data_IF_734049866643
#
_entry.id   IF_734049866643
#
_cell.length_a   1.000
_cell.length_b   1.000
_cell.length_c   1.000
_cell.angle_alpha   90.00
_cell.angle_beta   90.00
_cell.angle_gamma   90.00
#
_symmetry.space_group_name_H-M   'P 1'
#
loop_
_entity.id
_entity.type
_entity.pdbx_description
1 polymer ?
#
# COMPACT_ATOMS: atom_id res chain seq x y z
N UNK A 1 -17.23 -2.51 23.60
CA UNK A 1 -17.08 -2.52 21.90
C UNK A 1 -15.41 -1.58 21.82
N UNK A 2 -14.73 -1.60 22.62
CA UNK A 2 -13.40 -1.18 23.06
C UNK A 2 -12.26 -1.78 22.58
N UNK A 3 -12.50 -3.37 22.43
CA UNK A 3 -11.01 -3.88 22.01
C UNK A 3 -11.11 -4.32 20.24
N UNK A 4 -11.73 -3.84 19.81
CA UNK A 4 -11.63 -3.46 18.20
C UNK A 4 -11.44 -3.17 17.50
N UNK A 5 -10.45 -3.42 16.47
CA UNK A 5 -10.38 -2.46 15.10
C UNK A 5 -11.18 -2.15 14.22
N UNK A 6 -11.83 -0.89 13.77
CA UNK A 6 -12.78 -0.49 12.81
C UNK A 6 -12.51 -1.17 11.59
N UNK A 7 -11.15 -0.54 11.35
CA UNK A 7 -11.38 -1.26 9.77
C UNK A 7 -9.70 -1.08 9.59
N UNK A 8 -8.91 -0.89 8.77
CA UNK A 8 -7.35 -1.49 7.94
C UNK A 8 -6.69 -0.81 8.99
N UNK A 9 -6.94 0.41 8.95
CA UNK A 9 -6.00 1.94 9.42
C UNK A 9 -6.25 1.99 10.75
N UNK A 10 -6.77 1.62 11.67
CA UNK A 10 -6.85 1.54 13.09
C UNK A 10 -5.87 0.22 13.21
N UNK A 11 -5.91 -1.23 12.61
CA UNK A 11 -5.20 -1.94 13.17
C UNK A 11 -3.42 -1.55 12.32
N UNK A 12 -3.48 -0.96 11.10
CA UNK A 12 -2.24 -0.59 11.29
C UNK A 12 -1.20 0.25 11.95
N UNK A 13 -2.05 1.36 12.73
CA UNK A 13 -2.29 2.21 13.59
C UNK A 13 -1.20 2.13 15.06
N UNK A 14 -0.61 2.22 15.18
CA UNK A 14 0.40 1.75 16.21
C UNK A 14 -0.28 2.52 17.80
N UNK A 15 -0.29 3.27 17.44
CA UNK A 15 -1.15 3.90 18.81
C UNK A 15 -2.67 3.09 18.86
N UNK A 16 -3.30 2.77 17.89
CA UNK A 16 -4.32 1.77 18.55
C UNK A 16 -4.30 0.61 18.84
N UNK A 17 -2.92 -0.03 18.50
CA UNK A 17 -2.73 -1.18 19.39
C UNK A 17 -2.22 -0.50 20.66
N UNK A 18 -1.72 -0.11 20.71
CA UNK A 18 -1.28 0.21 21.91
C UNK A 18 -2.19 0.40 23.04
N UNK A 19 -3.38 0.82 22.69
CA UNK A 19 -4.67 1.49 23.21
C UNK A 19 -5.26 0.15 23.75
N UNK A 20 -5.71 -0.57 22.48
CA UNK A 20 -6.54 -2.18 22.63
C UNK A 20 -5.29 -3.08 23.33
N UNK A 21 -3.93 -3.23 23.47
CA UNK A 21 -2.81 -3.67 24.43
C UNK A 21 -3.30 -3.34 25.63
N UNK A 22 -3.38 -1.86 26.30
CA UNK A 22 -3.68 -1.43 27.35
C UNK A 22 -4.88 -1.82 27.96
N UNK A 23 -5.44 -1.59 27.22
CA UNK A 23 -7.42 -1.94 27.78
C UNK A 23 -7.23 -3.45 27.95
N UNK A 24 -6.84 -4.46 27.12
CA UNK A 24 -6.61 -5.83 27.94
C UNK A 24 -5.84 -5.51 29.50
N UNK A 25 -5.13 -5.42 29.23
CA UNK A 25 -4.12 -5.32 30.70
C UNK A 25 -4.58 -4.70 31.53
N UNK A 26 -5.15 -3.42 32.02
CA UNK A 26 -5.76 -2.64 32.74
C UNK A 26 -7.20 -2.62 32.90
N UNK A 27 -7.91 -3.50 31.77
CA UNK A 27 -9.64 -3.94 32.35
C UNK A 27 -10.19 -4.62 32.12
N UNK A 28 -9.65 -5.90 31.28
CA UNK A 28 -9.73 -7.46 30.97
C UNK A 28 -9.15 -7.93 32.50
N UNK A 29 -8.29 -8.03 31.96
CA UNK A 29 -7.15 -8.41 32.93
C UNK A 29 -7.93 -8.38 34.69
N UNK A 30 -7.86 -7.24 35.10
CA UNK A 30 -7.97 -6.79 36.24
C UNK A 30 -9.48 -7.05 36.58
N UNK A 31 -10.29 -7.37 35.56
CA UNK A 31 -11.89 -8.10 35.96
C UNK A 31 -11.66 -9.72 36.07
N UNK A 32 -11.00 -9.97 36.12
CA UNK A 32 -10.74 -11.42 35.82
C UNK A 32 -11.04 -12.18 37.59
N UNK A 33 -11.72 -12.70 38.07
CA UNK A 33 -12.10 -13.31 39.57
C UNK A 33 -10.95 -14.50 39.21
N UNK A 34 -10.07 -14.85 40.54
CA UNK A 34 -9.72 -16.04 40.73
C UNK A 34 -10.80 -17.15 39.91
N UNK A 35 -9.54 -18.62 39.48
CA UNK A 35 -10.55 -19.07 38.44
C UNK A 35 -11.28 -18.89 37.05
N UNK A 36 -11.10 -17.72 36.94
CA UNK A 36 -12.18 -17.14 35.52
C UNK A 36 -11.00 -17.80 34.80
N UNK A 37 -11.72 -17.44 33.31
CA UNK A 37 -10.83 -17.85 31.84
C UNK A 37 -11.10 -16.68 31.39
N UNK A 38 -10.07 -16.48 29.72
CA UNK A 38 -10.59 -15.19 29.14
C UNK A 38 -10.76 -16.24 27.78
N UNK A 39 -11.35 -15.96 27.02
CA UNK A 39 -11.22 -16.18 25.76
C UNK A 39 -11.47 -15.18 24.65
N UNK A 40 -10.65 -15.13 23.93
CA UNK A 40 -10.28 -14.27 22.40
C UNK A 40 -10.53 -14.71 21.50
N UNK A 41 -11.76 -14.16 21.06
CA UNK A 41 -11.78 -14.23 19.27
C UNK A 41 -11.76 -13.16 18.60
N UNK A 42 -11.23 -13.41 17.37
CA UNK A 42 -10.32 -12.60 16.35
C UNK A 42 -10.01 -12.91 15.32
N UNK A 43 -10.67 -12.39 14.06
CA UNK A 43 -9.33 -12.48 12.56
C UNK A 43 -8.34 -11.52 13.01
N UNK A 44 -7.16 -12.25 12.03
CA UNK A 44 -5.82 -11.42 13.10
C UNK A 44 -5.49 -10.60 11.69
N UNK A 45 -5.51 -9.29 11.60
CA UNK A 45 -5.19 -8.05 11.08
C UNK A 45 -3.61 -7.51 11.30
N UNK A 46 -3.36 -7.66 11.87
CA UNK A 46 -1.34 -7.20 12.22
C UNK A 46 -1.03 -8.36 12.90
N UNK A 47 0.17 -8.43 12.58
CA UNK A 47 1.43 -9.28 13.73
C UNK A 47 1.68 -8.95 14.92
N UNK A 48 1.44 -7.78 15.26
CA UNK A 48 1.65 -6.88 16.73
C UNK A 48 0.00 -6.27 16.98
N UNK A 49 -0.45 -7.25 16.77
CA UNK A 49 -2.31 -7.38 17.28
C UNK A 49 -2.37 -7.87 18.40
N UNK A 50 -3.44 -7.95 19.68
CA UNK A 50 -3.45 -8.04 20.41
C UNK A 50 -3.22 -9.93 20.68
N UNK A 51 -3.77 -10.49 20.25
CA UNK A 51 -3.11 -12.13 20.21
C UNK A 51 -2.19 -12.46 19.82
N UNK A 52 -1.77 -11.06 18.81
CA UNK A 52 -0.07 -11.28 18.25
C UNK A 52 0.87 -11.12 19.44
N UNK A 53 0.62 -10.22 20.33
CA UNK A 53 1.18 -9.69 21.76
C UNK A 53 1.41 -10.18 22.35
N UNK A 54 -0.43 -11.06 22.86
CA UNK A 54 0.00 -12.43 23.42
C UNK A 54 0.84 -13.83 23.41
N UNK A 55 1.11 -14.30 22.28
CA UNK A 55 1.42 -15.00 21.61
C UNK A 55 3.07 -14.84 22.09
N UNK A 56 3.21 -13.55 21.49
CA UNK A 56 5.09 -12.78 21.82
C UNK A 56 5.20 -13.28 23.12
N UNK A 57 4.15 -12.74 24.55
CA UNK A 57 4.45 -12.85 25.54
C UNK A 57 4.73 -13.98 26.16
N UNK A 58 4.01 -15.20 25.51
CA UNK A 58 3.69 -16.69 26.25
C UNK A 58 5.44 -17.15 25.78
N UNK A 59 5.60 -16.93 24.59
CA UNK A 59 6.71 -17.21 23.49
C UNK A 59 7.88 -16.97 24.56
N UNK A 60 8.06 -15.40 24.52
CA UNK A 60 9.22 -15.40 25.87
C UNK A 60 9.37 -15.97 27.12
N UNK A 61 7.96 -16.57 27.63
CA UNK A 61 7.77 -17.16 29.22
C UNK A 61 7.66 -16.01 30.02
N UNK A 62 7.08 -14.85 29.07
CA UNK A 62 6.75 -13.83 30.42
C UNK A 62 5.77 -13.66 30.75
N UNK A 63 4.77 -13.67 29.66
CA UNK A 63 3.14 -14.18 29.77
C UNK A 63 2.72 -14.70 30.41
N UNK A 64 1.03 -14.99 30.01
CA UNK A 64 -0.26 -15.85 30.58
C UNK A 64 -0.11 -17.43 29.60
N UNK A 65 -0.12 -18.53 30.08
CA UNK A 65 -0.51 -19.04 29.11
C UNK A 65 -1.76 -19.30 28.75
N UNK A 66 -2.08 -19.61 27.13
CA UNK A 66 -3.35 -19.42 26.19
C UNK A 66 -3.43 -20.81 25.39
N UNK A 67 -4.13 -21.48 25.32
CA UNK A 67 -4.32 -22.13 23.91
C UNK A 67 -4.65 -21.66 23.08
N UNK A 68 -3.60 -21.12 22.08
CA UNK A 68 -4.18 -20.93 20.60
C UNK A 68 -4.72 -21.53 19.16
N UNK A 69 -5.94 -21.56 19.01
CA UNK A 69 -6.67 -22.38 18.35
C UNK A 69 -6.99 -21.61 16.72
N UNK A 70 -6.24 -21.84 15.94
CA UNK A 70 -6.40 -21.39 14.56
C UNK A 70 -7.05 -21.88 13.67
N UNK A 71 -7.90 -21.13 13.16
CA UNK A 71 -8.06 -22.00 12.17
C UNK A 71 -8.91 -21.25 10.60
N UNK A 72 -7.36 -21.59 9.65
CA UNK A 72 -7.29 -20.91 8.71
C UNK A 72 -8.62 -21.26 7.41
N UNK A 73 -8.88 -20.30 6.25
CA UNK A 73 -10.13 -20.65 5.76
C UNK A 73 -9.79 -21.76 4.67
N UNK A 74 -8.68 -21.34 4.08
CA UNK A 74 -8.19 -23.13 3.20
C UNK A 74 -7.16 -23.75 4.29
N UNK A 75 -7.12 -24.94 4.28
CA UNK A 75 -6.60 -26.06 5.26
C UNK A 75 -4.93 -25.85 4.46
N UNK A 76 -4.19 -26.09 5.36
CA UNK A 76 -2.67 -26.61 4.95
C UNK A 76 -2.23 -27.71 6.23
N UNK A 77 -1.18 -28.10 5.71
CA UNK A 77 -0.35 -29.79 6.56
C UNK A 77 -0.65 -29.21 7.80
N UNK A 78 -1.26 -30.15 8.67
CA UNK A 78 -1.48 -30.08 10.14
C UNK A 78 -2.48 -29.66 10.02
N UNK A 79 -3.47 -29.38 10.22
CA UNK A 79 -4.73 -28.89 10.19
C UNK A 79 -5.67 -29.43 11.33
N UNK A 80 -6.03 -28.23 12.80
CA UNK A 80 -6.47 -28.64 13.77
C UNK A 80 -7.64 -29.55 13.59
N UNK A 81 -8.28 -29.59 12.50
CA UNK A 81 -9.57 -30.03 12.56
C UNK A 81 -9.85 -31.23 11.48
N UNK A 82 -8.33 -31.85 11.36
CA UNK A 82 -7.93 -32.87 10.29
C UNK A 82 -8.03 -32.96 8.74
N UNK A 83 -8.29 -31.60 8.31
CA UNK A 83 -8.87 -31.11 6.57
C UNK A 83 -7.38 -31.03 5.84
N UNK A 84 -7.80 -31.95 4.56
CA UNK A 84 -6.69 -32.13 3.96
C UNK A 84 -6.27 -30.53 3.31
N UNK A 85 -5.11 -30.88 3.04
CA UNK A 85 -4.35 -29.72 2.20
C UNK A 85 -5.03 -28.52 1.11
N UNK A 86 -5.76 -28.06 1.29
CA UNK A 86 -6.21 -26.93 0.32
C UNK A 86 -7.81 -27.14 0.32
N UNK A 87 -8.48 -27.67 1.64
CA UNK A 87 -9.78 -27.77 1.81
C UNK A 87 -10.69 -26.46 2.31
N UNK A 88 -11.73 -25.90 2.14
CA UNK A 88 -12.31 -24.96 2.41
C UNK A 88 -12.71 -25.52 4.06
N UNK A 89 -12.43 -24.52 4.55
CA UNK A 89 -13.11 -24.08 6.37
C UNK A 89 -14.58 -24.29 6.13
N UNK A 90 -14.85 -23.78 5.32
CA UNK A 90 -16.49 -24.08 5.31
C UNK A 90 -16.95 -23.79 4.25
N UNK A 91 -17.27 -25.08 3.00
CA UNK A 91 -17.52 -25.16 1.53
C UNK A 91 -18.70 -24.74 1.15
N UNK A 92 -19.82 -24.88 2.49
CA UNK A 92 -21.16 -24.53 1.44
C UNK A 92 -21.64 -23.27 1.64
N UNK A 93 -20.80 -22.20 2.46
CA UNK A 93 -20.81 -21.22 2.44
C UNK A 93 -19.90 -20.62 1.44
N UNK A 94 -18.51 -20.64 1.26
CA UNK A 94 -17.40 -20.21 0.80
C UNK A 94 -16.55 -21.40 0.48
N UNK A 95 -17.02 -21.28 -0.99
CA UNK A 95 -15.91 -22.65 -1.73
C UNK A 95 -14.77 -22.17 -2.20
N UNK A 96 -13.50 -23.02 -2.67
CA UNK A 96 -12.17 -22.54 -3.29
C UNK A 96 -12.31 -21.22 -3.92
N UNK A 97 -13.28 -21.89 -4.69
CA UNK A 97 -13.54 -20.86 -5.78
C UNK A 97 -13.65 -19.02 -5.54
N UNK A 98 -14.45 -18.93 -4.24
CA UNK A 98 -15.07 -17.94 -3.64
C UNK A 98 -14.19 -17.27 -2.95
N UNK A 99 -13.29 -17.29 -2.48
CA UNK A 99 -12.03 -17.67 -1.51
C UNK A 99 -11.05 -17.18 -2.59
N UNK A 100 -10.85 -17.87 -3.56
CA UNK A 100 -9.63 -17.60 -4.68
C UNK A 100 -10.34 -15.82 -5.06
N UNK A 101 -11.52 -15.64 -5.58
CA UNK A 101 -12.22 -14.63 -6.06
C UNK A 101 -12.02 -13.29 -5.11
N UNK A 102 -12.39 -13.72 -3.71
CA UNK A 102 -11.81 -12.78 -2.32
C UNK A 102 -10.53 -12.27 -2.30
N UNK A 103 -9.29 -13.51 -2.55
CA UNK A 103 -8.10 -13.60 -2.67
C UNK A 103 -7.79 -12.20 -3.61
N UNK A 104 -8.17 -12.66 -4.86
CA UNK A 104 -7.89 -11.51 -6.50
C UNK A 104 -8.31 -10.20 -5.84
N UNK A 105 -9.83 -10.13 -4.71
CA UNK A 105 -10.03 -8.48 -4.57
C UNK A 105 -9.40 -7.77 -3.66
N UNK A 106 -9.06 -8.65 -2.55
CA UNK A 106 -8.19 -7.99 -1.61
C UNK A 106 -6.97 -7.62 -1.50
N UNK A 107 -6.37 -8.87 -2.15
CA UNK A 107 -4.58 -8.95 -2.34
C UNK A 107 -4.42 -10.05 -1.47
N UNK A 108 -3.10 -11.01 -1.79
CA UNK A 108 -2.61 -11.83 -1.07
C UNK A 108 -2.45 -11.65 0.38
N UNK A 109 -1.55 -10.67 0.50
CA UNK A 109 -1.15 -9.89 1.91
C UNK A 109 -2.72 -10.05 3.03
N UNK A 110 -3.62 -9.21 2.48
CA UNK A 110 -4.78 -9.44 2.89
C UNK A 110 -5.13 -10.59 3.29
N UNK A 111 -5.67 -11.36 2.62
CA UNK A 111 -6.29 -12.74 2.52
C UNK A 111 -5.44 -13.57 3.83
N UNK A 112 -3.60 -13.55 3.38
CA UNK A 112 -2.64 -14.30 4.63
C UNK A 112 -3.33 -13.97 5.70
N UNK A 113 -3.28 -12.78 5.87
CA UNK A 113 -3.98 -11.94 7.68
C UNK A 113 -5.08 -12.81 8.10
N UNK A 114 -6.10 -12.14 6.97
CA UNK A 114 -7.84 -12.02 7.77
C UNK A 114 -8.43 -13.62 7.09
N UNK A 115 -7.87 -14.42 6.34
CA UNK A 115 -8.37 -15.32 5.91
C UNK A 115 -7.40 -17.11 6.33
N UNK A 116 -5.90 -16.72 6.63
CA UNK A 116 -5.29 -17.56 6.80
C UNK A 116 -4.77 -17.12 7.98
N UNK A 117 -5.30 -16.34 8.86
CA UNK A 117 -5.15 -16.07 9.94
C UNK A 117 -3.10 -15.90 10.10
N UNK A 118 -2.63 -15.53 9.48
CA UNK A 118 -1.26 -15.15 9.60
C UNK A 118 -0.74 -13.75 8.76
N UNK A 119 -1.14 -13.04 9.88
CA UNK A 119 -0.34 -11.57 9.55
C UNK A 119 0.87 -11.45 9.04
N UNK A 120 1.84 -11.22 8.23
CA UNK A 120 3.40 -11.03 8.12
C UNK A 120 3.57 -9.56 8.73
N UNK A 121 4.57 -9.68 9.53
CA UNK A 121 5.28 -8.98 10.12
C UNK A 121 5.61 -7.90 9.36
N UNK A 122 5.39 -6.21 9.82
CA UNK A 122 6.04 -5.09 8.76
C UNK A 122 7.06 -5.28 7.61
N UNK A 123 8.29 -6.28 8.31
CA UNK A 123 9.20 -6.45 7.62
C UNK A 123 9.30 -7.36 6.47
N UNK A 124 7.69 -7.71 5.77
CA UNK A 124 7.82 -8.43 4.81
C UNK A 124 7.32 -6.91 3.98
N UNK A 125 7.89 -6.14 3.14
CA UNK A 125 7.56 -5.45 2.93
C UNK A 125 6.52 -5.22 1.87
N UNK A 126 5.55 -4.41 1.86
CA UNK A 126 4.26 -4.31 0.89
C UNK A 126 4.26 -4.24 -0.68
N UNK A 127 5.63 -4.09 -1.20
CA UNK A 127 5.53 -4.17 -2.41
C UNK A 127 6.86 -5.18 -2.23
N UNK A 128 6.73 -6.69 -2.96
CA UNK A 128 7.29 -7.25 -3.84
C UNK A 128 8.55 -7.39 -4.58
N UNK A 129 9.61 -7.46 -5.11
CA UNK A 129 10.13 -6.78 -6.59
C UNK A 129 9.62 -7.84 -7.18
N UNK A 130 9.09 -8.84 -6.71
CA UNK A 130 8.51 -9.81 -8.04
C UNK A 130 7.55 -9.73 -8.78
N UNK A 131 7.09 -8.59 -8.46
CA UNK A 131 5.82 -7.50 -9.04
C UNK A 131 5.75 -6.34 -9.85
N UNK A 132 7.13 -6.75 -9.65
CA UNK A 132 7.96 -5.40 -10.59
C UNK A 132 7.64 -5.32 -12.01
N UNK A 133 6.99 -4.98 -13.05
CA UNK A 133 6.95 -5.21 -14.49
C UNK A 133 7.46 -3.80 -15.24
N UNK A 134 8.11 -4.46 -16.48
CA UNK A 134 8.81 -2.90 -17.00
C UNK A 134 8.48 -2.89 -18.76
N UNK A 135 8.27 -1.83 -19.30
CA UNK A 135 7.75 -1.68 -20.32
C UNK A 135 9.48 -0.76 -21.08
N UNK A 136 9.08 -0.76 -22.24
CA UNK A 136 9.96 0.20 -23.02
C UNK A 136 9.16 1.16 -24.08
N UNK A 137 9.47 2.51 -24.35
CA UNK A 137 8.66 2.74 -25.45
C UNK A 137 9.59 2.80 -26.95
N UNK A 138 8.91 3.07 -27.47
CA UNK A 138 9.65 2.75 -29.04
C UNK A 138 9.01 3.99 -29.81
N UNK A 139 9.62 4.28 -30.57
CA UNK A 139 9.07 5.39 -31.29
C UNK A 139 8.73 6.60 -30.93
N UNK A 140 8.82 6.99 -29.73
CA UNK A 140 8.06 7.96 -29.21
C UNK A 140 6.77 7.92 -28.59
N UNK A 141 6.14 6.84 -29.22
CA UNK A 141 4.58 6.26 -29.97
C UNK A 141 3.92 5.24 -28.73
N UNK A 142 4.50 4.13 -28.80
CA UNK A 142 4.59 2.51 -28.72
C UNK A 142 4.82 2.09 -26.76
N UNK A 143 4.56 2.08 -26.24
CA UNK A 143 4.59 1.00 -24.93
C UNK A 143 5.06 -0.70 -25.22
N UNK A 144 5.91 -0.95 -25.40
CA UNK A 144 5.78 -2.80 -25.56
C UNK A 144 6.49 -3.19 -23.99
N UNK A 145 5.88 -3.88 -24.27
CA UNK A 145 5.89 -5.12 -22.71
C UNK A 145 5.95 -6.60 -23.07
N UNK A 146 6.77 -7.35 -22.53
CA UNK A 146 7.10 -8.69 -22.78
C UNK A 146 5.81 -9.22 -21.95
N UNK A 147 5.44 -10.44 -22.57
CA UNK A 147 3.80 -11.07 -21.97
C UNK A 147 4.47 -12.68 -21.71
N UNK A 148 4.32 -13.76 -21.42
CA UNK A 148 4.41 -14.91 -22.00
C UNK A 148 3.93 -15.23 -22.93
N UNK A 149 2.97 -14.77 -23.68
CA UNK A 149 2.59 -14.91 -25.20
C UNK A 149 3.57 -14.51 -26.26
N UNK A 150 4.27 -13.51 -25.94
CA UNK A 150 5.25 -12.61 -26.79
C UNK A 150 5.47 -11.36 -26.25
N UNK A 151 5.25 -10.18 -27.33
CA UNK A 151 4.99 -8.71 -27.45
C UNK A 151 3.89 -7.90 -27.44
N UNK A 152 2.94 -7.27 -26.22
CA UNK A 152 1.98 -6.96 -26.57
C UNK A 152 2.54 -5.02 -26.77
N UNK A 153 1.99 -4.61 -28.14
CA UNK A 153 2.39 -3.28 -28.21
C UNK A 153 1.02 -2.04 -27.78
N UNK A 154 1.25 -1.26 -27.22
CA UNK A 154 0.38 0.08 -27.48
C UNK A 154 0.27 1.07 -27.47
N UNK A 155 -0.53 1.57 -28.19
CA UNK A 155 -0.22 2.82 -28.82
C UNK A 155 -1.03 4.01 -27.69
N UNK A 156 0.02 4.90 -27.24
CA UNK A 156 -0.05 5.93 -26.18
C UNK A 156 -1.08 7.25 -26.52
N UNK A 157 -1.22 7.10 -27.80
CA UNK A 157 -2.75 8.06 -28.61
C UNK A 157 -4.31 7.36 -28.23
N UNK A 158 -4.16 6.11 -27.55
CA UNK A 158 -5.10 5.40 -26.69
C UNK A 158 -5.44 5.75 -25.60
N UNK A 159 -4.11 6.08 -25.04
CA UNK A 159 -3.89 6.31 -23.45
C UNK A 159 -4.33 8.18 -23.11
N UNK A 160 -4.45 7.81 -21.80
CA UNK A 160 -3.82 9.48 -21.36
C UNK A 160 -3.28 9.17 -20.03
N UNK A 161 -2.65 10.69 -20.28
CA UNK A 161 -1.64 10.72 -19.38
C UNK A 161 -2.16 11.37 -17.64
N UNK A 162 -1.29 11.34 -16.80
CA UNK A 162 -1.56 12.26 -15.43
C UNK A 162 -0.46 12.23 -14.64
N UNK A 163 -0.21 13.27 -14.21
CA UNK A 163 0.60 13.16 -13.14
C UNK A 163 0.17 13.51 -11.03
N UNK A 164 1.03 12.79 -10.38
CA UNK A 164 0.59 12.83 -9.04
C UNK A 164 1.59 13.86 -8.66
N UNK A 165 1.71 14.65 -7.36
CA UNK A 165 2.47 15.42 -7.13
C UNK A 165 2.33 15.61 -5.62
N UNK A 166 3.79 15.24 -4.94
CA UNK A 166 3.73 15.49 -3.56
C UNK A 166 4.95 16.40 -3.42
N UNK A 167 4.49 17.64 -2.40
CA UNK A 167 5.50 18.63 -2.55
C UNK A 167 5.98 18.58 -0.47
N UNK A 168 7.57 18.90 -0.57
CA UNK A 168 8.04 18.70 1.00
C UNK A 168 7.82 20.61 1.17
N UNK A 169 7.97 20.99 2.38
CA UNK A 169 8.34 21.90 2.95
C UNK A 169 9.37 22.87 3.02
N UNK A 170 11.02 21.51 3.30
CA UNK A 170 11.74 22.10 3.77
C UNK A 170 12.82 21.42 2.87
N UNK A 171 14.22 22.40 2.58
CA UNK A 171 15.57 21.41 2.10
C UNK A 171 16.43 21.27 3.04
N UNK A 172 16.10 20.65 4.08
CA UNK A 172 16.74 20.78 4.87
C UNK A 172 17.57 19.33 5.02
N UNK A 173 18.60 18.24 5.10
CA UNK A 173 19.22 17.33 4.88
C UNK A 173 18.26 15.70 5.40
N UNK A 174 17.27 15.90 6.40
CA UNK A 174 16.76 15.26 6.75
C UNK A 174 14.94 15.26 6.34
N UNK A 175 14.64 16.23 5.59
CA UNK A 175 13.39 16.53 5.31
C UNK A 175 13.17 15.73 3.56
N UNK A 176 11.70 15.95 3.76
CA UNK A 176 10.98 15.14 2.76
C UNK A 176 11.70 15.40 0.76
N UNK A 177 11.50 14.86 0.01
CA UNK A 177 11.77 15.42 -1.20
C UNK A 177 10.48 15.54 -2.16
N UNK A 178 10.63 16.66 -2.72
CA UNK A 178 9.50 16.80 -4.03
C UNK A 178 9.45 15.99 -4.76
N UNK A 179 8.21 15.35 -4.92
CA UNK A 179 8.07 14.14 -6.17
C UNK A 179 6.92 14.65 -7.19
N UNK A 180 7.79 14.21 -8.25
CA UNK A 180 6.30 14.29 -9.76
C UNK A 180 6.34 12.68 -9.91
N UNK A 181 5.27 12.12 -10.07
CA UNK A 181 4.95 11.56 -11.08
C UNK A 181 4.39 11.41 -12.29
N UNK A 182 4.81 10.64 -13.32
CA UNK A 182 4.06 10.83 -14.95
C UNK A 182 3.61 9.47 -15.20
N UNK A 183 2.03 9.32 -15.09
CA UNK A 183 1.70 7.87 -15.84
C UNK A 183 0.78 8.31 -16.75
N UNK A 184 0.99 7.29 -17.38
CA UNK A 184 -0.09 6.92 -18.57
C UNK A 184 -1.02 5.98 -18.11
N UNK A 185 -2.58 5.81 -18.50
CA UNK A 185 -3.17 4.79 -18.30
C UNK A 185 -4.20 4.11 -19.68
N UNK A 186 -3.62 2.97 -19.91
CA UNK A 186 -4.74 2.34 -20.88
C UNK A 186 -5.51 2.06 -20.46
N UNK A 187 -6.94 1.51 -21.69
CA UNK A 187 -8.16 1.18 -21.39
C UNK A 187 -8.64 -0.05 -20.85
N UNK A 188 -7.31 -0.75 -20.39
CA UNK A 188 -7.50 -1.67 -19.52
C UNK A 188 -7.23 -1.50 -17.88
N UNK A 189 -7.09 0.02 -17.72
CA UNK A 189 -6.44 0.50 -16.43
C UNK A 189 -5.35 -0.50 -16.10
N UNK A 190 -4.74 -0.58 -17.08
CA UNK A 190 -2.75 -0.47 -16.55
C UNK A 190 -2.04 0.80 -16.50
N UNK A 191 -1.18 0.96 -15.08
CA UNK A 191 -0.24 2.38 -14.64
C UNK A 191 0.99 1.94 -15.34
N UNK A 192 1.34 3.01 -16.61
CA UNK A 192 2.68 2.76 -16.74
C UNK A 192 3.55 4.34 -16.18
N UNK A 193 4.39 4.23 -15.56
CA UNK A 193 5.26 5.43 -14.86
C UNK A 193 6.14 5.89 -15.97
N UNK A 194 6.11 6.38 -16.90
CA UNK A 194 7.08 6.81 -17.88
C UNK A 194 7.90 8.31 -17.16
N UNK A 195 7.76 8.63 -15.94
CA UNK A 195 8.54 10.00 -16.01
C UNK A 195 8.41 10.14 -14.18
N UNK A 196 9.68 10.32 -13.71
CA UNK A 196 9.62 10.48 -12.34
C UNK A 196 10.84 11.54 -11.95
N UNK A 197 10.39 12.73 -11.03
CA UNK A 197 11.03 13.63 -10.52
C UNK A 197 10.79 13.57 -9.19
N UNK A 198 11.72 13.18 -8.65
CA UNK A 198 12.31 12.90 -7.10
C UNK A 198 13.50 13.59 -6.88
N UNK A 199 13.37 15.29 -6.12
CA UNK A 199 14.80 15.78 -5.71
C UNK A 199 14.36 16.59 -4.64
N UNK A 200 15.33 17.12 -4.03
CA UNK A 200 14.90 18.26 -2.84
C UNK A 200 15.18 19.72 -3.66
N UNK A 201 13.80 20.33 -3.79
CA UNK A 201 13.86 21.92 -4.25
C UNK A 201 13.20 22.02 -3.31
N UNK A 202 13.71 23.91 -3.51
CA UNK A 202 13.35 24.86 -2.17
C UNK A 202 11.47 25.40 -2.87
N UNK A 203 10.97 25.87 -2.13
CA UNK A 203 9.47 26.20 -2.06
C UNK A 203 9.30 26.77 -2.87
N UNK A 204 10.12 28.07 -3.20
CA UNK A 204 9.95 28.67 -4.57
C UNK A 204 9.63 28.08 -5.82
N UNK A 205 10.94 27.23 -5.88
CA UNK A 205 11.13 26.54 -7.33
C UNK A 205 9.81 25.30 -7.63
N UNK A 206 9.30 25.36 -6.33
CA UNK A 206 8.17 23.75 -6.80
C UNK A 206 7.30 24.27 -7.98
N UNK A 207 6.75 25.61 -8.10
CA UNK A 207 5.91 25.65 -8.62
C UNK A 207 6.63 25.67 -9.91
N UNK A 208 7.33 26.08 -10.29
CA UNK A 208 8.29 26.42 -11.47
C UNK A 208 8.48 24.78 -12.29
N UNK A 209 8.53 24.14 -11.43
CA UNK A 209 9.14 22.60 -11.81
C UNK A 209 7.72 21.75 -11.90
N UNK A 210 7.02 22.23 -11.25
CA UNK A 210 5.38 21.71 -12.06
C UNK A 210 5.16 21.76 -12.91
N UNK A 211 5.30 23.64 -13.39
CA UNK A 211 4.82 23.99 -14.37
C UNK A 211 6.07 22.97 -15.90
N UNK A 212 7.22 23.14 -15.59
CA UNK A 212 7.92 22.63 -16.39
C UNK A 212 7.46 20.66 -17.25
N UNK A 213 7.03 19.98 -15.50
CA UNK A 213 6.98 19.36 -15.88
C UNK A 213 4.90 18.60 -16.63
N UNK A 214 4.10 19.49 -16.60
CA UNK A 214 3.26 19.82 -17.02
C UNK A 214 3.10 20.30 -18.78
N UNK A 215 4.35 21.18 -18.78
CA UNK A 215 4.50 21.81 -20.57
C UNK A 215 5.56 20.62 -21.08
N UNK A 216 6.05 19.31 -20.15
CA UNK A 216 7.10 18.68 -20.85
C UNK A 216 5.80 17.26 -22.02
N UNK A 217 4.36 17.63 -20.92
CA UNK A 217 3.36 16.78 -21.47
C UNK A 217 2.04 17.16 -22.02
N UNK A 218 2.61 18.65 -22.72
CA UNK A 218 1.32 19.26 -23.01
C UNK A 218 1.11 18.34 -24.00
N UNK A 219 -0.47 18.74 -24.60
CA UNK A 219 -1.40 18.11 -25.20
C UNK A 219 -1.66 16.67 -24.78
N UNK A 220 -0.74 16.18 -24.15
CA UNK A 220 -1.02 14.76 -24.01
C UNK A 220 -1.75 14.03 -22.70
N UNK A 221 -1.07 15.31 -21.32
CA UNK A 221 -1.47 15.58 -20.09
C UNK A 221 -3.13 15.79 -19.57
N UNK A 222 -4.06 15.12 -19.16
CA UNK A 222 -4.96 15.34 -18.95
C UNK A 222 -5.02 15.98 -17.70
N UNK A 223 -4.76 15.54 -16.49
CA UNK A 223 -4.87 16.17 -15.34
C UNK A 223 -3.49 16.83 -14.73
N UNK A 224 -3.08 17.46 -14.00
CA UNK A 224 -2.30 17.26 -12.46
C UNK A 224 -3.01 17.23 -11.06
N UNK A 225 -2.37 16.23 -10.19
CA UNK A 225 -3.18 16.15 -8.95
C UNK A 225 -2.13 15.98 -7.71
N UNK A 226 -2.18 16.87 -6.96
CA UNK A 226 -1.44 17.14 -6.46
C UNK A 226 -1.83 17.27 -4.66
N UNK A 227 -1.22 16.75 -3.63
CA UNK A 227 -1.37 16.37 -1.97
C UNK A 227 -1.50 17.90 -1.80
N UNK A 228 -2.75 17.92 -0.76
CA UNK A 228 -3.45 19.72 -0.22
C UNK A 228 -2.43 19.91 1.07
N UNK A 229 -1.63 19.00 1.60
CA UNK A 229 -1.22 19.34 2.85
C UNK A 229 -0.45 20.28 2.61
N UNK A 230 0.41 21.18 3.97
CA UNK A 230 1.17 22.15 4.23
C UNK A 230 1.89 22.96 2.59
N UNK A 231 2.61 22.59 1.96
CA UNK A 231 2.87 23.58 0.60
C UNK A 231 2.15 23.42 -0.38
N UNK A 232 1.37 22.13 -0.52
CA UNK A 232 0.16 21.61 -2.00
C UNK A 232 -0.86 22.68 -1.44
N UNK A 233 -0.66 23.50 -0.77
CA UNK A 233 -1.85 24.37 -0.30
C UNK A 233 -1.46 26.06 -1.46
N UNK A 234 -0.64 26.03 -0.87
CA UNK A 234 0.45 27.39 -1.76
C UNK A 234 0.34 27.44 -2.96
N UNK A 235 0.93 26.18 -3.45
CA UNK A 235 0.45 25.75 -5.17
C UNK A 235 -0.17 25.65 -5.57
N UNK A 236 -1.52 24.98 -4.96
CA UNK A 236 -2.83 25.69 -5.55
C UNK A 236 -3.32 26.41 -5.74
N UNK A 237 -3.45 27.72 -4.72
CA UNK A 237 -3.69 29.21 -5.08
C UNK A 237 -2.57 29.74 -5.97
N UNK A 238 -1.35 29.08 -6.09
CA UNK A 238 -0.62 30.09 -6.99
C UNK A 238 -1.07 29.54 -8.41
N UNK A 239 -0.55 28.27 -8.81
CA UNK A 239 -1.98 27.88 -9.52
C UNK A 239 -3.47 28.49 -10.30
N UNK A 240 -3.93 28.49 -9.51
CA UNK A 240 -5.67 29.04 -9.51
C UNK A 240 -5.09 30.68 -9.97
N UNK A 241 -4.11 31.98 -9.44
CA UNK A 241 -4.02 32.82 -10.23
C UNK A 241 -3.32 33.02 -11.35
N UNK A 242 -2.52 31.85 -12.15
CA UNK A 242 -2.02 31.81 -13.30
C UNK A 242 -3.47 31.07 -14.08
N UNK A 243 -4.45 30.98 -13.94
CA UNK A 243 -5.41 29.90 -14.58
C UNK A 243 -4.61 28.66 -14.42
N UNK A 244 -4.17 27.32 -14.18
CA UNK A 244 -3.67 26.49 -14.51
C UNK A 244 -4.61 25.71 -13.04
N UNK A 245 -5.91 24.65 -14.39
CA UNK A 245 -6.11 23.45 -13.35
C UNK A 245 -5.47 22.72 -12.39
N UNK A 246 -4.99 22.31 -11.19
CA UNK A 246 -4.90 21.43 -10.19
C UNK A 246 -5.98 21.09 -9.70
N UNK A 247 -5.90 19.35 -9.47
CA UNK A 247 -6.98 18.52 -9.10
C UNK A 247 -6.25 18.39 -7.31
N UNK A 248 -6.99 18.35 -6.87
CA UNK A 248 -6.49 17.98 -5.34
C UNK A 248 -6.61 16.79 -4.81
N UNK A 249 -5.50 16.46 -4.38
CA UNK A 249 -5.26 14.76 -4.01
C UNK A 249 -6.11 15.52 -2.01
N UNK A 250 -6.84 14.50 -1.33
CA UNK A 250 -7.02 14.75 -0.13
C UNK A 250 -6.77 13.04 0.42
N UNK A 251 -5.16 13.46 1.42
CA UNK A 251 -5.15 11.93 2.15
C UNK A 251 -6.17 11.87 3.40
N UNK A 252 -6.74 11.61 3.01
CA UNK A 252 -7.94 11.22 4.29
C UNK A 252 -7.60 10.00 5.10
N UNK A 253 -6.81 9.23 4.63
CA UNK A 253 -6.60 7.78 5.03
C UNK A 253 -4.61 7.67 5.80
N UNK A 254 -4.20 7.21 6.10
CA UNK A 254 -3.08 6.68 6.44
C UNK A 254 -2.13 6.29 5.62
N UNK A 255 -0.62 6.43 5.29
CA UNK A 255 -0.26 6.44 3.97
C UNK A 255 -0.15 4.94 3.59
N UNK A 256 0.20 4.13 4.55
CA UNK A 256 0.14 2.48 4.65
C UNK A 256 -1.26 2.22 4.14
N UNK A 257 -2.47 2.29 4.26
CA UNK A 257 -3.69 2.30 3.94
C UNK A 257 -3.68 2.45 2.19
N UNK A 258 -3.23 3.72 1.85
CA UNK A 258 -3.36 4.35 0.75
C UNK A 258 -2.20 2.99 -0.19
N UNK A 259 -1.09 2.64 0.37
CA UNK A 259 0.08 2.50 -0.68
C UNK A 259 -0.79 0.73 -0.66
N UNK A 260 -1.17 0.28 0.16
CA UNK A 260 -1.64 -0.94 0.25
C UNK A 260 -2.78 -1.28 -0.71
N UNK A 261 -3.81 -0.25 -1.49
CA UNK A 261 -4.67 -0.24 -2.18
C UNK A 261 -3.87 -0.21 -3.57
N UNK A 262 -2.46 0.67 -3.86
CA UNK A 262 -1.76 0.15 -5.17
C UNK A 262 -0.87 -0.72 -5.08
N UNK A 263 -0.95 -1.75 -3.91
CA UNK A 263 0.13 -3.07 -3.72
C UNK A 263 -0.53 -4.07 -4.08
N UNK A 264 -1.72 -4.06 -4.24
CA UNK A 264 -2.90 -4.83 -4.99
C UNK A 264 -2.69 -4.52 -6.57
N UNK A 265 -2.51 -3.66 -7.05
CA UNK A 265 -2.21 -3.15 -8.64
C UNK A 265 -1.13 -3.90 -8.97
N UNK A 266 -0.18 -3.70 -8.15
CA UNK A 266 1.64 -4.18 -8.18
C UNK A 266 1.25 -6.19 -8.61
N UNK A 267 0.81 -6.31 -7.81
CA UNK A 267 0.55 -8.04 -7.46
C UNK A 267 -0.57 -8.37 -8.71
N UNK A 268 -1.88 -7.95 -8.76
CA UNK A 268 -2.44 -7.57 -10.44
C UNK A 268 -1.72 -7.51 -11.43
N UNK A 269 0.02 -7.44 -11.50
CA UNK A 269 0.70 -6.61 -13.17
C UNK A 269 -0.20 -5.91 -13.79
N UNK A 270 -0.49 -4.66 -12.68
CA UNK A 270 -1.27 -3.69 -13.99
C UNK A 270 -0.44 -2.09 -13.78
N UNK A 271 0.83 -2.52 -13.00
CA UNK A 271 1.99 -1.48 -12.86
C UNK A 271 2.81 -1.65 -13.61
N UNK A 272 3.61 -0.99 -14.09
CA UNK A 272 4.77 -1.24 -14.95
C UNK A 272 5.64 -0.02 -15.07
N UNK A 273 7.20 0.10 -15.09
CA UNK A 273 8.01 0.74 -14.93
C UNK A 273 8.53 0.65 -16.02
N UNK A 274 8.82 2.57 -16.55
CA UNK A 274 9.84 2.66 -17.87
C UNK A 274 11.60 2.21 -17.62
N UNK A 275 11.77 1.16 -18.55
CA UNK A 275 13.39 1.00 -18.03
C UNK A 275 14.39 1.79 -17.88
N UNK A 276 13.75 2.53 -18.29
CA UNK A 276 15.03 3.72 -18.49
C UNK A 276 14.46 5.23 -17.55
N UNK A 277 14.05 4.43 -16.61
CA UNK A 277 13.13 5.71 -15.71
C UNK A 277 14.15 6.57 -14.98
N UNK A 278 14.22 7.61 -14.47
CA UNK A 278 14.97 8.51 -14.31
C UNK A 278 15.05 7.70 -12.46
N UNK A 279 15.70 7.90 -11.59
CA UNK A 279 15.52 7.68 -10.27
C UNK A 279 14.94 5.81 -10.10
N UNK A 280 14.40 5.11 -11.31
CA UNK A 280 14.27 3.74 -10.80
C UNK A 280 14.60 2.59 -9.92
N UNK A 281 15.91 3.20 -9.58
CA UNK A 281 16.58 1.88 -8.84
C UNK A 281 15.90 2.71 -7.02
N UNK A 282 15.97 4.01 -7.02
CA UNK A 282 15.50 4.91 -6.05
C UNK A 282 14.27 4.62 -5.60
N UNK A 283 13.20 4.72 -6.81
CA UNK A 283 11.74 3.89 -6.73
C UNK A 283 12.00 2.85 -5.72
N UNK A 284 12.35 1.96 -6.39
CA UNK A 284 12.17 0.14 -6.47
C UNK A 284 12.49 -0.11 -5.03
N UNK A 285 13.82 0.69 -4.68
CA UNK A 285 14.38 0.50 -2.68
C UNK A 285 13.28 1.06 -1.73
N UNK A 286 12.24 2.15 -2.28
CA UNK A 286 11.70 3.46 -1.29
C UNK A 286 10.42 1.80 -1.41
N UNK A 287 9.76 1.39 -2.20
CA UNK A 287 8.63 0.62 -2.28
C UNK A 287 9.02 -0.72 -1.50
N UNK A 288 10.25 -1.84 -2.27
CA UNK A 288 10.55 -2.77 -1.04
C UNK A 288 10.58 -2.46 0.33
N UNK A 289 11.13 -1.08 0.88
CA UNK A 289 11.74 -1.08 2.06
C UNK A 289 10.23 -0.39 3.23
N UNK A 290 9.11 0.29 2.01
CA UNK A 290 7.93 0.82 2.87
C UNK A 290 7.34 -0.62 3.25
N UNK A 291 6.98 -0.40 4.85
CA UNK A 291 7.08 1.48 5.49
C UNK A 291 7.93 1.58 5.88
N UNK A 292 9.32 1.00 6.40
CA UNK A 292 10.51 1.06 7.11
C UNK A 292 11.77 1.90 6.67
N UNK A 293 11.20 2.35 4.94
CA UNK A 293 11.98 3.29 4.17
C UNK A 293 12.36 4.92 5.21
N UNK A 294 13.58 4.86 4.83
CA UNK A 294 14.12 6.13 5.42
C UNK A 294 13.35 7.70 4.88
N UNK A 295 12.99 7.38 3.35
CA UNK A 295 12.39 8.33 2.69
C UNK A 295 11.14 7.25 1.47
N UNK A 296 9.92 7.72 1.75
CA UNK A 296 9.05 7.04 1.17
C UNK A 296 8.30 8.08 -0.09
N UNK A 297 9.05 9.62 -0.35
CA UNK A 297 8.03 10.28 -1.14
C UNK A 297 7.70 9.60 -2.56
N UNK A 298 8.29 8.68 -2.89
CA UNK A 298 8.17 7.69 -4.42
C UNK A 298 7.12 7.09 -3.95
N UNK A 299 6.84 6.64 -2.95
CA UNK A 299 5.63 5.78 -2.58
C UNK A 299 4.25 6.17 -2.77
N UNK A 300 4.47 7.93 -1.94
CA UNK A 300 3.16 8.64 -2.05
C UNK A 300 2.73 9.15 -3.34
N UNK A 301 3.68 9.35 -4.26
CA UNK A 301 2.84 9.87 -5.70
C UNK A 301 2.31 8.65 -6.69
N UNK A 302 2.82 7.26 -5.91
CA UNK A 302 2.63 6.24 -6.87
C UNK A 302 1.32 6.05 -5.96
N UNK A 303 0.68 6.13 -4.76
CA UNK A 303 -0.23 5.71 -4.13
C UNK A 303 -1.91 6.68 -4.11
N UNK A 304 -0.96 7.98 -4.80
CA UNK A 304 -2.11 8.48 -5.05
C UNK A 304 -2.93 8.18 -6.60
#
# INVERSE_FOLDING_TARGET
NTGKFKNREDANSKIQRDKVWSWYQSTIRTRLAPGGGIIIIQTRWHDDDLVGRIIKEMQAGTGELFEAIVLPAISEENDILGRKPGEALWPERYSLKELESIKKAIGEREFISLYQQRPQAEDGGLFKRQYFKYFKVIENRYIEIATETGIKRIDTRECFAFQTIDTALTVKKSSDSTAIATWICDREYNLYLIDLFLDKIEVPDQWTTIKQYRLKYDGFLKFQAIETKQSGIGIMQQAEREGIALKELIADVDKTTRALAISVMFEAGKVYFYQNLPKLLDLEEQLIKFPNAAHDDAVDVCSY
#
